data_IF_183375803686
#
_entry.id   IF_183375803686
#
_cell.length_a   1.000
_cell.length_b   1.000
_cell.length_c   1.000
_cell.angle_alpha   90.00
_cell.angle_beta   90.00
_cell.angle_gamma   90.00
#
_symmetry.space_group_name_H-M   'P 1'
#
loop_
_entity.id
_entity.type
_entity.pdbx_description
1 polymer ?
#
# COMPACT_ATOMS: atom_id res chain seq x y z
N UNK A 1 -19.78 -15.86 10.48
CA UNK A 1 -18.61 -16.51 10.15
C UNK A 1 -18.50 -17.19 8.95
N UNK A 2 -18.57 -16.92 7.52
CA UNK A 2 -18.42 -17.88 6.59
C UNK A 2 -17.37 -17.98 5.81
N UNK A 3 -16.39 -17.28 6.03
CA UNK A 3 -15.10 -16.61 4.82
C UNK A 3 -13.94 -17.32 4.96
N UNK A 4 -13.70 -18.57 5.58
CA UNK A 4 -12.35 -18.89 5.28
C UNK A 4 -12.82 -20.66 4.87
N UNK A 5 -11.45 -20.75 4.01
CA UNK A 5 -11.47 -22.15 3.22
C UNK A 5 -10.62 -23.06 4.11
N UNK A 6 -10.35 -22.86 5.50
CA UNK A 6 -9.58 -23.32 6.27
C UNK A 6 -10.77 -24.29 6.96
N UNK A 7 -10.91 -25.28 7.35
CA UNK A 7 -11.36 -26.66 7.63
C UNK A 7 -11.60 -26.35 9.33
N UNK A 8 -12.48 -26.89 10.42
CA UNK A 8 -11.82 -27.02 11.45
C UNK A 8 -10.70 -28.09 12.05
N UNK A 9 -10.66 -28.61 11.35
CA UNK A 9 -9.36 -29.76 11.52
C UNK A 9 -8.03 -29.04 10.91
N UNK A 10 -8.11 -28.26 9.63
CA UNK A 10 -6.90 -27.83 9.33
C UNK A 10 -6.61 -26.67 10.34
N UNK A 11 -7.52 -25.93 10.85
CA UNK A 11 -6.74 -24.66 12.18
C UNK A 11 -6.78 -25.50 13.22
N UNK A 12 -7.13 -26.23 13.56
CA UNK A 12 -6.44 -27.56 14.69
C UNK A 12 -5.10 -28.06 14.64
N UNK A 13 -5.03 -28.47 13.22
CA UNK A 13 -3.62 -28.56 12.87
C UNK A 13 -2.28 -27.25 12.59
N UNK A 14 -2.91 -26.05 12.38
CA UNK A 14 -1.99 -25.03 12.13
C UNK A 14 -1.99 -24.84 13.71
N UNK A 15 -2.57 -24.21 14.92
CA UNK A 15 -2.17 -24.47 16.10
C UNK A 15 -1.25 -25.21 16.87
N UNK A 16 -1.20 -26.70 16.55
CA UNK A 16 -0.55 -27.72 16.09
C UNK A 16 1.24 -27.29 15.83
N UNK A 17 0.85 -27.34 14.65
CA UNK A 17 2.63 -26.25 14.00
C UNK A 17 2.80 -25.33 14.76
N UNK A 18 2.24 -24.53 14.70
CA UNK A 18 2.63 -23.07 15.59
C UNK A 18 3.46 -23.40 16.94
N UNK A 19 2.99 -24.40 18.11
CA UNK A 19 3.07 -24.56 18.86
C UNK A 19 4.77 -25.18 18.99
N UNK A 20 4.91 -26.40 17.61
CA UNK A 20 5.68 -26.96 17.04
C UNK A 20 6.87 -26.29 15.79
N UNK A 21 6.73 -25.00 16.07
CA UNK A 21 7.49 -24.02 14.89
C UNK A 21 7.71 -25.09 13.36
N UNK A 22 6.80 -25.38 13.13
CA UNK A 22 6.33 -25.98 11.84
C UNK A 22 5.65 -25.09 10.94
N UNK A 23 6.76 -24.17 10.54
CA UNK A 23 5.80 -23.07 9.71
C UNK A 23 5.66 -23.69 8.11
N UNK A 24 6.52 -24.47 7.63
CA UNK A 24 6.34 -25.64 6.31
C UNK A 24 4.73 -26.48 6.28
N UNK A 25 4.39 -26.78 7.60
CA UNK A 25 3.44 -27.27 7.46
C UNK A 25 2.20 -26.75 7.48
N UNK A 26 2.67 -25.45 8.03
CA UNK A 26 1.42 -24.20 7.92
C UNK A 26 1.18 -23.77 6.62
N UNK A 27 2.33 -23.41 5.80
CA UNK A 27 2.63 -23.09 4.64
C UNK A 27 1.57 -24.18 3.37
N UNK A 28 1.70 -25.62 3.40
CA UNK A 28 1.41 -26.50 2.66
C UNK A 28 -0.12 -26.66 2.71
N UNK A 29 -0.93 -26.44 4.06
CA UNK A 29 -2.10 -26.12 4.02
C UNK A 29 -2.79 -25.04 3.46
N UNK A 30 -2.33 -23.69 3.58
CA UNK A 30 -2.76 -22.40 2.79
C UNK A 30 -1.97 -22.69 1.61
N UNK A 31 -0.87 -23.67 0.94
CA UNK A 31 -1.13 -23.99 -0.78
C UNK A 31 -2.39 -24.53 -1.09
N UNK A 32 -2.44 -25.66 -0.32
CA UNK A 32 -3.44 -26.92 -0.44
C UNK A 32 -5.01 -26.00 -1.03
N UNK A 33 -5.03 -24.37 -0.21
CA UNK A 33 -6.36 -23.72 -0.82
C UNK A 33 -5.92 -22.50 -1.24
N UNK A 34 -4.96 -22.75 -2.40
CA UNK A 34 -4.55 -21.24 -3.04
C UNK A 34 -5.70 -21.26 -4.25
N UNK A 35 -6.20 -19.61 -4.38
CA UNK A 35 -7.10 -19.76 -5.49
C UNK A 35 -6.26 -19.57 -6.95
N UNK A 36 -6.87 -19.76 -8.19
CA UNK A 36 -6.24 -20.12 -9.58
C UNK A 36 -6.30 -18.73 -10.01
N UNK A 37 -6.41 -17.83 -9.35
CA UNK A 37 -6.42 -16.35 -10.01
C UNK A 37 -4.95 -15.74 -9.39
N UNK A 38 -5.05 -16.04 -8.16
CA UNK A 38 -4.09 -15.11 -7.38
C UNK A 38 -3.07 -16.35 -7.14
N UNK A 39 -2.81 -17.46 -7.04
CA UNK A 39 -1.67 -18.01 -6.73
C UNK A 39 -1.69 -18.21 -5.60
N UNK A 40 -2.22 -17.63 -4.99
CA UNK A 40 -2.10 -18.20 -3.40
C UNK A 40 -3.43 -18.12 -2.32
N UNK A 41 -3.40 -18.45 -1.24
CA UNK A 41 -4.56 -18.45 -0.31
C UNK A 41 -5.33 -17.09 0.07
N UNK A 42 -6.73 -16.97 0.26
CA UNK A 42 -7.51 -15.96 0.42
C UNK A 42 -6.79 -15.31 2.01
N UNK A 43 -7.37 -13.64 1.37
CA UNK A 43 -6.92 -13.08 2.40
C UNK A 43 -7.07 -13.17 4.13
N UNK A 44 -8.44 -13.96 4.36
CA UNK A 44 -9.08 -14.07 5.14
C UNK A 44 -8.19 -15.56 5.77
N UNK A 45 -7.88 -16.31 5.20
CA UNK A 45 -6.97 -17.55 5.63
C UNK A 45 -5.77 -17.10 6.00
N UNK A 46 -5.12 -16.24 5.50
CA UNK A 46 -3.77 -15.81 5.28
C UNK A 46 -3.59 -14.94 6.77
N UNK A 47 -4.76 -14.02 7.13
CA UNK A 47 -4.89 -13.09 8.20
C UNK A 47 -5.35 -14.13 9.87
N UNK A 48 -5.65 -15.32 9.58
CA UNK A 48 -5.96 -16.07 10.55
C UNK A 48 -4.53 -16.72 11.01
N UNK A 49 -4.07 -17.17 9.64
CA UNK A 49 -2.55 -17.67 10.38
C UNK A 49 -1.75 -16.45 11.38
N UNK A 50 -1.49 -15.40 10.39
CA UNK A 50 -0.62 -14.21 11.08
C UNK A 50 -1.59 -13.91 12.40
N UNK A 51 -2.37 -13.84 12.53
CA UNK A 51 -3.49 -13.82 13.44
C UNK A 51 -3.15 -14.61 14.70
N UNK A 52 -3.10 -15.68 14.72
CA UNK A 52 -2.25 -17.47 15.49
C UNK A 52 -1.45 -17.16 15.83
N UNK A 53 -0.24 -16.94 15.07
CA UNK A 53 1.33 -16.68 15.28
C UNK A 53 1.78 -15.83 15.96
N UNK A 54 0.88 -14.46 15.42
CA UNK A 54 1.36 -13.51 16.63
C UNK A 54 0.74 -13.65 18.20
N UNK A 55 -0.76 -13.89 18.07
CA UNK A 55 -0.69 -14.37 19.37
C UNK A 55 -0.29 -15.26 19.77
N UNK A 56 0.40 -16.65 19.21
CA UNK A 56 1.07 -17.28 19.84
C UNK A 56 2.64 -17.01 20.82
N UNK A 57 3.03 -16.14 19.81
CA UNK A 57 4.55 -15.41 19.97
C UNK A 57 4.23 -14.34 21.02
N UNK A 58 3.17 -13.49 21.38
CA UNK A 58 2.84 -12.35 22.49
C UNK A 58 2.66 -13.56 23.98
N UNK A 59 1.95 -14.68 23.84
CA UNK A 59 1.61 -15.36 24.85
C UNK A 59 2.84 -15.91 25.49
N UNK A 60 3.60 -16.31 24.75
CA UNK A 60 4.59 -17.84 24.86
C UNK A 60 6.31 -16.95 25.02
N UNK A 61 6.29 -16.07 24.53
CA UNK A 61 7.38 -14.95 24.11
C UNK A 61 8.13 -14.23 25.51
N UNK A 62 9.22 -14.69 26.40
CA UNK A 62 10.15 -14.00 26.90
C UNK A 62 10.53 -12.43 26.35
N UNK A 63 11.10 -12.70 25.17
CA UNK A 63 11.23 -11.69 24.15
C UNK A 63 10.72 -11.94 22.51
N UNK A 64 9.15 -11.41 22.37
CA UNK A 64 8.18 -11.10 21.21
C UNK A 64 9.42 -10.86 20.35
N UNK A 65 10.16 -10.12 20.04
CA UNK A 65 10.81 -9.71 18.69
C UNK A 65 11.92 -10.08 18.05
N UNK A 66 12.30 -11.01 19.40
CA UNK A 66 13.12 -11.97 18.52
C UNK A 66 12.74 -13.45 18.01
N UNK A 67 11.28 -13.54 18.70
CA UNK A 67 10.36 -14.67 18.21
C UNK A 67 9.78 -14.52 16.69
N UNK A 68 9.48 -13.13 16.47
CA UNK A 68 8.65 -12.57 15.44
C UNK A 68 9.88 -12.98 14.34
N UNK A 69 11.34 -12.32 14.56
CA UNK A 69 12.50 -12.42 13.59
C UNK A 69 12.32 -13.80 13.36
N UNK A 70 12.68 -14.84 14.13
CA UNK A 70 13.08 -16.01 14.08
C UNK A 70 11.55 -16.62 13.20
N UNK A 71 10.66 -16.65 13.47
CA UNK A 71 9.63 -16.87 12.94
C UNK A 71 9.28 -16.41 11.74
N UNK A 72 9.46 -14.92 11.46
CA UNK A 72 9.30 -14.51 9.94
C UNK A 72 9.80 -14.82 9.01
N UNK A 73 11.37 -15.17 9.44
CA UNK A 73 12.94 -15.65 8.80
C UNK A 73 12.52 -16.91 8.53
N UNK A 74 12.40 -17.78 9.51
CA UNK A 74 11.60 -19.05 8.66
C UNK A 74 10.63 -19.39 7.21
N UNK A 75 9.69 -18.34 7.96
CA UNK A 75 8.89 -18.33 6.68
C UNK A 75 9.17 -17.87 5.84
N UNK A 76 9.78 -16.97 5.30
CA UNK A 76 10.45 -15.69 4.38
C UNK A 76 11.48 -17.03 3.53
N UNK A 77 12.03 -17.97 3.94
CA UNK A 77 12.92 -18.96 3.67
C UNK A 77 12.10 -20.04 2.85
N UNK A 78 10.61 -20.08 3.24
CA UNK A 78 9.79 -21.21 2.53
C UNK A 78 9.60 -20.48 1.07
N UNK A 79 9.93 -21.34 -0.27
CA UNK A 79 9.74 -21.63 -1.51
C UNK A 79 8.17 -21.10 -2.17
N UNK A 80 7.22 -20.33 -1.61
CA UNK A 80 6.02 -20.35 -1.91
C UNK A 80 5.51 -18.71 -1.42
N UNK A 81 4.96 -18.45 -2.13
CA UNK A 81 4.56 -16.83 -1.94
C UNK A 81 3.36 -16.84 -0.84
N UNK A 82 2.72 -17.32 -0.48
CA UNK A 82 1.63 -17.90 0.91
C UNK A 82 2.80 -17.56 1.83
N UNK A 83 3.99 -18.20 1.90
CA UNK A 83 5.25 -17.91 2.62
C UNK A 83 5.85 -16.56 2.98
N UNK A 84 5.74 -15.73 2.06
CA UNK A 84 6.59 -14.84 1.58
C UNK A 84 5.35 -13.34 2.22
N UNK A 85 4.11 -13.59 1.87
CA UNK A 85 3.01 -12.58 2.37
C UNK A 85 2.99 -12.88 3.85
N UNK A 86 2.67 -14.17 4.27
CA UNK A 86 2.95 -14.86 5.71
C UNK A 86 4.21 -13.85 6.53
N UNK A 87 5.13 -14.43 5.97
CA UNK A 87 6.38 -14.43 6.45
C UNK A 87 6.55 -12.85 6.69
N UNK A 88 6.80 -11.86 5.80
CA UNK A 88 6.54 -10.54 5.60
C UNK A 88 5.67 -9.87 6.98
N UNK A 89 4.53 -10.30 7.07
CA UNK A 89 3.63 -9.80 8.23
C UNK A 89 3.92 -9.92 9.22
N UNK A 90 4.95 -11.33 9.70
CA UNK A 90 5.44 -11.78 10.58
C UNK A 90 6.67 -10.73 11.08
N UNK A 91 7.49 -10.88 10.18
CA UNK A 91 8.95 -10.32 10.51
C UNK A 91 9.31 -9.10 10.09
N UNK A 92 8.28 -8.03 9.78
CA UNK A 92 8.29 -6.58 10.14
C UNK A 92 7.91 -6.29 11.99
N UNK A 93 7.12 -6.90 12.82
CA UNK A 93 7.48 -6.74 13.92
C UNK A 93 8.19 -6.62 14.92
N UNK A 94 9.52 -7.46 13.80
CA UNK A 94 10.99 -7.46 15.05
C UNK A 94 11.90 -6.50 14.35
N UNK A 95 11.46 -5.36 13.81
CA UNK A 95 12.03 -3.94 13.47
C UNK A 95 12.95 -3.74 14.05
N UNK A 96 12.21 -3.50 15.53
CA UNK A 96 13.08 -2.65 16.71
C UNK A 96 14.20 -3.16 17.13
N UNK A 97 14.18 -4.54 17.21
CA UNK A 97 15.11 -5.78 17.70
C UNK A 97 16.08 -5.89 16.37
N UNK A 98 15.97 -5.84 14.86
CA UNK A 98 17.01 -6.38 14.13
C UNK A 98 16.16 -5.35 12.62
N UNK A 99 16.68 -3.45 12.95
CA UNK A 99 16.19 -2.94 11.89
C UNK A 99 17.02 -2.90 10.29
N UNK A 100 18.16 -3.13 10.40
CA UNK A 100 19.00 -4.06 9.31
C UNK A 100 18.72 -4.90 8.50
N UNK A 101 18.28 -6.00 9.22
CA UNK A 101 17.91 -7.29 8.76
C UNK A 101 16.42 -6.90 8.02
N UNK A 102 15.70 -6.41 9.03
CA UNK A 102 13.61 -6.61 8.70
C UNK A 102 13.72 -5.67 7.38
N UNK A 103 14.91 -4.24 7.11
CA UNK A 103 14.59 -3.70 6.09
C UNK A 103 14.75 -4.55 4.90
N UNK A 104 15.99 -5.24 4.78
CA UNK A 104 16.34 -5.84 3.80
C UNK A 104 15.28 -6.99 3.61
N UNK A 105 14.34 -7.71 3.99
CA UNK A 105 13.28 -8.14 3.81
C UNK A 105 12.38 -7.36 3.43
N UNK A 106 11.55 -6.38 3.93
CA UNK A 106 10.89 -5.65 3.16
C UNK A 106 11.34 -4.95 1.85
N UNK A 107 13.10 -4.11 1.59
CA UNK A 107 13.11 -4.37 0.43
C UNK A 107 12.78 -5.41 -0.61
N UNK A 108 13.35 -6.02 -0.48
CA UNK A 108 12.80 -7.71 -1.20
C UNK A 108 11.69 -8.18 -1.72
N UNK A 109 11.12 -8.35 -0.43
CA UNK A 109 9.24 -8.50 -0.81
C UNK A 109 8.15 -7.16 -1.25
N UNK A 110 8.94 -6.28 -0.99
CA UNK A 110 8.29 -4.75 -2.09
C UNK A 110 8.78 -4.75 -3.13
N UNK A 111 10.03 -5.52 -3.95
CA UNK A 111 10.49 -5.83 -5.22
C UNK A 111 9.70 -6.65 -6.18
N UNK A 112 8.88 -8.21 -4.85
CA UNK A 112 8.83 -9.08 -5.62
C UNK A 112 7.78 -9.16 -6.99
N UNK A 113 8.36 -9.91 -7.56
CA UNK A 113 7.79 -10.72 -9.50
C UNK A 113 6.38 -10.67 -8.89
N UNK A 114 6.02 -11.20 -8.32
CA UNK A 114 4.35 -11.36 -8.03
C UNK A 114 3.74 -10.38 -6.71
N UNK A 115 2.71 -9.88 -7.66
CA UNK A 115 1.44 -8.55 -7.60
C UNK A 115 0.87 -8.88 -6.16
N UNK A 116 0.57 -10.12 -5.77
CA UNK A 116 0.33 -10.25 -4.59
C UNK A 116 1.04 -10.20 -3.44
N UNK A 117 1.93 -10.87 -3.52
CA UNK A 117 3.21 -10.47 -2.52
C UNK A 117 3.28 -9.21 -2.36
N UNK A 118 3.54 -7.93 -3.46
CA UNK A 118 4.02 -6.97 -3.02
C UNK A 118 2.64 -6.14 -2.07
N UNK A 119 1.24 -6.70 -2.59
CA UNK A 119 0.12 -6.34 -2.11
C UNK A 119 0.32 -5.83 -0.36
N UNK A 120 0.84 -7.55 0.07
CA UNK A 120 1.26 -7.87 1.74
C UNK A 120 2.37 -7.27 2.07
N UNK A 121 3.20 -6.78 1.57
CA UNK A 121 4.58 -6.05 1.85
C UNK A 121 4.08 -4.82 2.09
N UNK A 122 3.49 -4.11 1.08
CA UNK A 122 2.61 -2.55 1.25
C UNK A 122 2.22 -2.54 2.73
N UNK A 123 1.51 -3.46 3.23
CA UNK A 123 0.72 -3.68 4.30
C UNK A 123 1.71 -3.22 5.19
N UNK A 124 3.05 -4.71 5.28
CA UNK A 124 4.15 -4.62 6.36
C UNK A 124 4.38 -2.71 6.30
N UNK A 125 5.35 -2.92 5.28
CA UNK A 125 5.15 -0.98 5.65
C UNK A 125 5.23 -0.17 5.90
N UNK A 126 3.47 -0.07 5.59
CA UNK A 126 2.46 0.45 6.68
C UNK A 126 3.01 0.38 8.07
N UNK A 127 2.89 -1.08 7.93
CA UNK A 127 2.84 -1.53 10.07
C UNK A 127 4.04 -0.77 10.61
N UNK A 128 4.58 -1.30 9.32
CA UNK A 128 6.57 -0.84 10.16
C UNK A 128 6.78 0.81 10.28
N UNK A 129 6.13 1.79 9.20
CA UNK A 129 6.38 3.36 9.51
C UNK A 129 5.29 3.72 10.85
N UNK A 130 4.25 3.11 10.99
CA UNK A 130 3.36 2.89 11.82
C UNK A 130 3.78 2.81 13.16
N UNK A 131 4.56 1.72 13.85
CA UNK A 131 4.94 0.97 14.95
C UNK A 131 6.73 2.09 15.16
N UNK A 132 6.99 2.10 13.80
CA UNK A 132 8.38 3.34 13.93
C UNK A 132 8.66 4.24 13.38
N UNK A 133 8.35 5.65 13.71
CA UNK A 133 8.09 7.07 13.00
C UNK A 133 9.58 6.86 12.25
N UNK A 134 10.77 6.69 12.62
CA UNK A 134 12.09 6.53 12.06
C UNK A 134 12.41 5.82 11.21
N UNK A 135 10.83 4.71 10.22
CA UNK A 135 11.63 4.33 9.31
C UNK A 135 10.75 5.32 8.26
N UNK A 136 10.70 6.14 8.14
CA UNK A 136 9.94 7.35 7.36
C UNK A 136 11.62 7.72 6.45
N UNK A 137 12.72 7.46 6.97
CA UNK A 137 14.33 7.97 7.15
C UNK A 137 14.22 6.69 5.98
N UNK A 138 14.00 5.71 5.70
CA UNK A 138 14.18 4.73 4.78
C UNK A 138 13.32 4.87 3.89
N UNK A 139 11.93 5.35 3.40
CA UNK A 139 11.18 5.42 2.70
C UNK A 139 11.34 6.79 1.99
N UNK A 140 11.78 7.93 2.65
CA UNK A 140 12.99 8.87 1.90
C UNK A 140 13.89 8.27 0.39
N UNK A 141 14.29 7.16 0.77
CA UNK A 141 15.44 7.08 0.19
C UNK A 141 14.70 5.97 -0.92
N UNK A 142 13.86 5.93 -0.48
CA UNK A 142 13.17 4.91 -1.21
C UNK A 142 12.37 5.38 -2.70
N UNK A 143 11.92 6.41 -2.59
CA UNK A 143 11.08 7.31 -3.05
C UNK A 143 12.14 7.81 -4.45
N UNK A 144 13.43 7.40 -4.71
CA UNK A 144 14.51 7.48 -5.58
C UNK A 144 14.93 6.21 -5.98
N UNK A 145 14.29 5.07 -5.27
CA UNK A 145 14.99 3.94 -5.73
C UNK A 145 14.95 3.65 -7.67
N UNK A 146 15.39 2.54 -7.92
CA UNK A 146 15.88 2.27 -9.84
C UNK A 146 13.80 1.31 -9.55
N UNK A 147 13.59 0.62 -8.34
CA UNK A 147 12.33 -0.44 -8.76
C UNK A 147 11.00 0.36 -8.89
N UNK A 148 10.19 0.27 -9.34
CA UNK A 148 9.11 0.93 -9.49
C UNK A 148 7.91 0.94 -8.02
N UNK A 149 8.36 -1.03 -8.34
CA UNK A 149 7.89 -1.60 -7.78
C UNK A 149 8.27 -0.85 -5.82
N UNK A 150 9.01 -0.45 -5.50
CA UNK A 150 9.20 0.03 -3.76
C UNK A 150 9.00 1.37 -4.19
N UNK A 151 9.18 2.53 -5.21
CA UNK A 151 8.38 3.86 -5.04
C UNK A 151 7.36 3.68 -4.69
N UNK A 152 6.52 2.17 -5.74
CA UNK A 152 4.73 2.47 -5.64
C UNK A 152 4.78 2.07 -3.82
N UNK A 153 5.34 0.93 -3.54
CA UNK A 153 5.78 0.75 -2.10
C UNK A 153 5.00 1.58 -0.99
N UNK A 154 6.40 2.86 -1.08
CA UNK A 154 6.43 4.19 -0.78
C UNK A 154 5.08 4.75 -1.15
N UNK A 155 4.66 4.60 -1.67
CA UNK A 155 2.74 5.53 -2.00
C UNK A 155 2.41 4.50 -1.43
N UNK A 156 2.03 3.61 -1.11
CA UNK A 156 1.01 2.59 -0.03
C UNK A 156 1.36 2.99 1.61
N UNK A 157 2.24 2.43 1.32
CA UNK A 157 3.15 2.89 3.41
C UNK A 157 2.32 4.28 3.83
N UNK A 158 2.50 5.29 3.11
CA UNK A 158 1.91 6.54 3.76
C UNK A 158 0.63 6.50 3.89
N UNK A 159 -0.33 5.87 3.73
CA UNK A 159 -1.75 5.75 4.32
C UNK A 159 -1.30 5.43 5.74
N UNK A 160 -0.49 5.14 6.58
CA UNK A 160 -0.77 5.09 8.01
C UNK A 160 -0.33 6.22 8.36
N UNK A 161 0.35 7.38 7.98
CA UNK A 161 0.20 8.49 7.85
C UNK A 161 -0.66 9.57 7.95
N UNK A 162 -1.84 8.93 7.64
CA UNK A 162 -3.04 9.87 6.87
C UNK A 162 -3.66 10.02 8.94
N UNK A 163 -3.56 11.28 9.41
CA UNK A 163 -4.42 11.61 10.76
C UNK A 163 -4.85 12.61 10.38
N UNK A 164 -6.31 13.01 10.79
CA UNK A 164 -7.09 14.18 10.78
C UNK A 164 -6.85 14.77 11.82
N UNK A 165 -6.55 13.93 13.21
CA UNK A 165 -6.10 15.38 14.41
C UNK A 165 -4.60 15.37 14.54
N UNK A 166 -3.88 14.83 13.63
CA UNK A 166 -2.46 15.24 13.42
C UNK A 166 -1.94 15.63 12.27
N UNK A 167 -2.10 16.80 11.81
CA UNK A 167 -1.38 17.48 10.58
C UNK A 167 -0.14 17.57 10.54
N UNK A 168 0.59 17.71 11.59
CA UNK A 168 2.29 16.99 11.09
C UNK A 168 2.72 15.71 10.70
N UNK A 169 1.88 14.84 10.97
CA UNK A 169 1.96 13.40 10.66
C UNK A 169 1.58 13.25 9.07
N UNK A 170 0.64 13.79 8.77
CA UNK A 170 -0.32 13.89 7.72
C UNK A 170 0.71 14.77 6.49
N UNK A 171 0.98 15.56 7.12
CA UNK A 171 2.26 16.60 6.45
C UNK A 171 3.40 15.62 6.37
N UNK A 172 3.76 15.00 6.76
CA UNK A 172 4.66 13.81 6.25
C UNK A 172 4.55 13.10 5.30
N UNK A 173 3.43 12.39 4.81
CA UNK A 173 2.93 11.69 3.65
C UNK A 173 2.87 12.96 2.46
N UNK A 174 2.56 13.72 2.37
CA UNK A 174 2.59 14.87 1.17
C UNK A 174 4.06 15.17 1.02
N UNK A 175 4.77 15.34 2.16
CA UNK A 175 6.48 15.43 1.53
C UNK A 175 6.97 14.61 0.97
N UNK A 176 6.81 12.96 1.12
CA UNK A 176 7.09 12.08 0.04
C UNK A 176 6.32 11.98 -1.18
N UNK A 177 4.72 12.07 -1.34
CA UNK A 177 4.00 12.32 -2.54
C UNK A 177 4.41 13.35 -3.66
N UNK A 178 4.97 14.35 -2.81
CA UNK A 178 5.34 15.64 -3.91
C UNK A 178 6.49 15.59 -4.21
N UNK A 179 7.44 14.45 -3.67
CA UNK A 179 8.76 13.89 -5.01
C UNK A 179 7.81 12.58 -5.96
N UNK A 180 7.03 11.74 -5.49
CA UNK A 180 6.41 11.06 -6.52
C UNK A 180 5.51 11.85 -7.14
N UNK A 181 5.63 12.83 -7.08
CA UNK A 181 4.14 13.24 -8.51
C UNK A 181 5.27 13.29 -9.70
N UNK A 182 6.35 13.65 -9.67
CA UNK A 182 7.53 13.67 -10.66
C UNK A 182 7.77 12.43 -11.75
N UNK A 183 7.02 10.90 -10.70
CA UNK A 183 7.75 10.05 -11.53
C UNK A 183 6.74 9.66 -12.49
N UNK A 184 7.75 9.04 -13.61
CA UNK A 184 7.01 8.34 -15.03
C UNK A 184 6.57 7.44 -15.25
N UNK A 185 6.44 6.55 -13.99
CA UNK A 185 5.70 5.07 -13.97
C UNK A 185 4.33 5.39 -13.91
N UNK A 186 3.85 4.57 -14.82
CA UNK A 186 2.51 4.41 -15.01
C UNK A 186 1.81 3.94 -13.81
N UNK A 187 2.89 2.90 -13.27
CA UNK A 187 2.50 2.31 -12.09
C UNK A 187 2.21 2.91 -10.69
N UNK A 188 3.29 3.87 -10.53
CA UNK A 188 3.50 4.89 -9.39
C UNK A 188 2.62 5.98 -9.61
N UNK A 189 2.52 6.56 -10.80
CA UNK A 189 1.33 7.61 -10.80
C UNK A 189 -0.22 6.91 -10.73
N UNK A 190 -1.02 5.68 -11.42
CA UNK A 190 -1.95 5.54 -11.15
C UNK A 190 -2.44 5.06 -9.44
N UNK A 191 -1.06 4.79 -8.74
CA UNK A 191 -1.50 4.16 -7.22
C UNK A 191 -1.19 6.21 -6.52
N UNK A 192 -0.61 6.99 -6.66
CA UNK A 192 -0.29 7.93 -6.46
C UNK A 192 -1.88 8.98 -6.71
N UNK A 193 -1.97 9.37 -7.96
CA UNK A 193 -2.74 10.69 -8.69
C UNK A 193 -4.00 9.74 -8.23
N UNK A 194 -5.00 9.24 -9.38
CA UNK A 194 -6.17 8.50 -8.63
C UNK A 194 -6.86 7.85 -7.21
N UNK A 195 -5.92 6.87 -6.97
CA UNK A 195 -5.82 6.03 -6.16
C UNK A 195 -5.32 6.86 -4.46
N UNK A 196 -4.67 7.49 -4.29
CA UNK A 196 -4.04 7.93 -3.66
C UNK A 196 -4.71 9.49 -2.84
N UNK A 197 -4.34 10.50 -3.88
CA UNK A 197 -4.80 11.72 -3.64
C UNK A 197 -5.98 11.54 -3.72
N UNK A 198 -6.23 10.99 -5.41
CA UNK A 198 -8.37 11.13 -5.04
C UNK A 198 -9.00 10.46 -4.22
N UNK A 199 -8.95 9.13 -4.22
CA UNK A 199 -10.38 8.18 -3.72
C UNK A 199 -9.88 7.94 -2.20
N UNK A 200 -8.68 7.97 -1.71
CA UNK A 200 -8.49 7.50 -0.07
C UNK A 200 -8.41 8.80 0.68
N UNK A 201 -7.08 9.58 0.49
CA UNK A 201 -7.25 10.37 0.94
C UNK A 201 -7.82 12.08 0.79
N UNK A 202 -8.42 12.31 -0.65
CA UNK A 202 -9.26 13.05 -0.97
C UNK A 202 -11.18 13.46 -1.09
N UNK A 203 -11.09 11.73 -0.70
CA UNK A 203 -12.83 11.81 0.25
C UNK A 203 -12.62 11.67 1.53
N UNK A 204 -11.41 11.45 2.38
CA UNK A 204 -11.36 11.04 3.70
C UNK A 204 -10.52 13.01 4.24
N UNK A 205 -9.57 13.48 3.51
CA UNK A 205 -9.10 14.66 3.76
C UNK A 205 -9.29 15.80 2.60
N UNK A 206 -10.44 16.14 2.26
CA UNK A 206 -10.08 17.08 0.87
C UNK A 206 -9.55 18.20 0.75
N UNK A 207 -9.97 19.14 2.24
CA UNK A 207 -9.61 20.55 1.91
C UNK A 207 -7.91 20.54 1.87
N UNK A 208 -7.25 19.19 2.25
CA UNK A 208 -5.58 18.97 2.52
C UNK A 208 -5.06 18.60 1.26
N UNK A 209 -6.16 17.55 0.33
CA UNK A 209 -5.90 17.13 -0.89
C UNK A 209 -5.83 18.59 -2.10
N UNK A 210 -7.21 19.30 -1.94
CA UNK A 210 -7.22 20.44 -2.81
C UNK A 210 -6.15 21.36 -3.03
N UNK A 211 -5.51 21.40 -1.46
CA UNK A 211 -4.44 22.48 -1.14
C UNK A 211 -3.18 21.85 -1.76
N UNK A 212 -2.69 20.68 -1.56
CA UNK A 212 -1.68 20.25 -2.15
C UNK A 212 -1.69 19.69 -3.75
N UNK A 213 -2.92 19.57 -4.46
CA UNK A 213 -2.77 20.10 -5.90
C UNK A 213 -2.86 21.44 -6.16
N UNK A 214 -3.30 22.17 -5.52
CA UNK A 214 -3.14 23.67 -6.09
C UNK A 214 -1.75 24.27 -5.86
N UNK A 215 -1.08 23.44 -5.00
CA UNK A 215 0.22 23.86 -5.03
C UNK A 215 0.97 23.20 -6.25
N UNK A 216 0.56 21.95 -6.06
CA UNK A 216 1.47 21.49 -7.49
C UNK A 216 1.14 22.11 -8.91
N UNK A 217 0.18 22.60 -9.14
CA UNK A 217 -0.10 23.07 -10.49
C UNK A 217 0.12 23.86 -10.83
N UNK A 218 0.90 24.37 -10.03
CA UNK A 218 2.13 25.17 -10.69
C UNK A 218 3.23 24.71 -11.08
N UNK A 219 3.68 23.44 -11.31
CA UNK A 219 5.00 22.90 -11.83
C UNK A 219 4.43 22.62 -13.29
N UNK A 220 5.84 22.73 -13.88
CA UNK A 220 5.45 22.67 -15.26
C UNK A 220 6.34 21.36 -15.45
N UNK A 221 5.94 20.15 -14.56
CA UNK A 221 5.69 18.82 -15.14
C UNK A 221 4.67 18.07 -15.68
N UNK A 222 4.63 17.65 -16.60
CA UNK A 222 3.80 16.84 -16.94
C UNK A 222 3.06 15.65 -16.60
N UNK A 223 4.28 14.99 -16.20
CA UNK A 223 3.34 13.81 -14.78
C UNK A 223 2.84 14.27 -13.51
N UNK A 224 3.35 15.34 -12.88
CA UNK A 224 2.39 15.97 -12.11
C UNK A 224 1.47 16.61 -12.25
N UNK A 225 0.92 16.95 -13.50
CA UNK A 225 -0.09 17.67 -14.13
C UNK A 225 -1.05 16.68 -14.48
N UNK A 226 -0.48 15.82 -15.32
CA UNK A 226 -1.31 14.43 -15.07
C UNK A 226 -2.17 13.95 -13.77
N UNK A 227 -1.29 13.44 -12.89
CA UNK A 227 -1.84 13.11 -11.10
C UNK A 227 -2.93 14.40 -10.86
N UNK A 228 -2.39 15.55 -11.17
CA UNK A 228 -3.36 16.15 -10.49
C UNK A 228 -4.93 16.34 -11.17
N UNK A 229 -5.31 16.11 -12.88
CA UNK A 229 -5.77 15.63 -13.23
C UNK A 229 -6.68 14.75 -13.23
N UNK A 230 -5.89 13.22 -13.18
CA UNK A 230 -6.53 12.27 -12.81
C UNK A 230 -6.43 11.73 -11.09
N UNK A 231 -6.13 13.05 -9.75
CA UNK A 231 -7.11 12.74 -9.25
C UNK A 231 -8.58 13.08 -8.83
N UNK A 232 -9.00 14.06 -9.93
CA UNK A 232 -10.37 13.54 -10.24
C UNK A 232 -11.34 12.32 -10.83
N UNK A 233 -10.34 11.60 -10.96
CA UNK A 233 -11.23 10.61 -12.25
C UNK A 233 -11.15 9.60 -11.43
N UNK A 234 -12.11 9.85 -10.37
CA UNK A 234 -13.08 8.89 -9.24
C UNK A 234 -14.05 9.47 -8.40
N UNK A 235 -14.04 8.91 -7.35
CA UNK A 235 -15.59 9.17 -6.62
C UNK A 235 -15.05 10.89 -5.77
N UNK A 236 -13.84 11.14 -5.69
CA UNK A 236 -13.18 12.33 -5.18
C UNK A 236 -13.61 13.83 -6.24
N UNK A 237 -13.29 13.19 -7.84
CA UNK A 237 -14.33 14.73 -8.70
C UNK A 237 -15.19 14.45 -8.58
N UNK A 238 -16.39 13.23 -8.29
CA UNK A 238 -17.66 13.31 -8.31
C UNK A 238 -18.17 13.82 -6.95
N UNK A 239 -17.32 13.76 -5.82
CA UNK A 239 -18.07 14.72 -5.08
C UNK A 239 -17.69 16.03 -4.70
N UNK A 240 -16.28 16.31 -5.72
CA UNK A 240 -16.43 17.66 -5.74
C UNK A 240 -15.95 18.10 -6.85
N UNK A 241 -17.25 18.17 -7.65
CA UNK A 241 -17.53 18.34 -9.01
C UNK A 241 -17.04 20.17 -9.49
N UNK A 242 -17.41 21.05 -9.13
CA UNK A 242 -16.96 22.42 -8.79
C UNK A 242 -15.09 22.87 -8.62
N UNK A 243 -14.91 22.25 -7.99
CA UNK A 243 -13.26 21.70 -7.83
C UNK A 243 -12.88 21.62 -8.56
N UNK A 244 -13.10 19.98 -8.96
CA UNK A 244 -12.73 19.60 -9.66
C UNK A 244 -12.48 20.18 -11.26
N UNK A 245 -13.54 21.04 -11.58
CA UNK A 245 -13.67 21.88 -13.09
C UNK A 245 -12.86 22.84 -13.30
N UNK A 246 -12.71 23.46 -11.74
CA UNK A 246 -11.34 24.70 -12.00
C UNK A 246 -10.05 24.11 -12.21
N UNK A 247 -9.59 22.86 -11.70
CA UNK A 247 -8.48 22.11 -11.97
C UNK A 247 -8.54 21.69 -13.03
N UNK A 248 -9.33 21.04 -13.56
CA UNK A 248 -9.53 20.93 -15.33
C UNK A 248 -9.24 21.71 -16.63
N UNK A 249 -10.20 22.89 -16.02
CA UNK A 249 -9.96 23.69 -16.84
C UNK A 249 -9.01 24.72 -17.48
N UNK A 250 -8.11 24.90 -15.85
CA UNK A 250 -6.74 25.17 -16.02
C UNK A 250 -5.67 24.52 -16.89
N UNK A 251 -5.81 22.85 -16.79
CA UNK A 251 -4.80 21.87 -17.38
C UNK A 251 -5.53 21.44 -19.51
N UNK A 252 -7.03 21.93 -19.35
CA UNK A 252 -7.52 21.71 -20.56
C UNK A 252 -6.72 22.97 -21.28
N UNK A 253 -6.04 23.79 -21.26
CA UNK A 253 -5.09 24.40 -22.19
C UNK A 253 -3.54 24.32 -22.52
N UNK A 254 -3.56 23.12 -21.41
CA UNK A 254 -1.96 22.31 -21.46
C UNK A 254 -1.61 21.72 -23.13
N UNK A 255 -0.39 21.75 -23.64
CA UNK A 255 0.08 21.57 -25.09
C UNK A 255 0.36 19.92 -24.81
N UNK A 256 0.78 19.69 -23.59
CA UNK A 256 1.42 17.83 -24.13
C UNK A 256 0.20 17.00 -23.57
N UNK A 257 0.46 16.02 -24.52
CA UNK A 257 -0.54 14.94 -24.81
C UNK A 257 -0.69 14.03 -23.61
N UNK A 258 0.31 14.00 -23.00
CA UNK A 258 -0.20 12.60 -21.58
C UNK A 258 -1.23 13.91 -21.21
N UNK A 259 -1.07 14.81 -20.57
CA UNK A 259 -1.85 15.96 -19.56
C UNK A 259 -3.14 15.69 -20.66
N UNK A 260 -3.22 15.78 -21.51
CA UNK A 260 -4.35 16.32 -22.26
C UNK A 260 -5.38 15.32 -22.15
N UNK A 261 -4.61 13.95 -22.13
CA UNK A 261 -5.40 11.96 -22.17
C UNK A 261 -5.59 12.33 -20.76
N UNK A 262 -5.31 12.83 -19.49
CA UNK A 262 -5.82 12.73 -18.20
C UNK A 262 -6.60 13.75 -18.60
N UNK A 263 -6.68 14.89 -18.72
CA UNK A 263 -7.74 15.91 -18.61
C UNK A 263 -8.58 15.13 -19.28
N UNK A 264 -9.12 14.55 -20.14
CA UNK A 264 -10.29 14.72 -21.43
C UNK A 264 -10.75 12.71 -20.45
N UNK A 265 -9.56 12.00 -20.13
CA UNK A 265 -10.32 10.73 -19.24
C UNK A 265 -11.24 11.43 -17.83
N UNK A 266 -10.44 12.68 -17.50
CA UNK A 266 -11.38 13.07 -15.99
C UNK A 266 -12.82 13.68 -16.20
N UNK A 267 -12.72 14.29 -17.41
CA UNK A 267 -13.85 15.41 -17.62
C UNK A 267 -15.01 14.21 -18.12
N UNK A 268 -14.47 13.41 -19.10
CA UNK A 268 -15.48 12.03 -19.32
C UNK A 268 -15.92 11.39 -18.66
N UNK A 269 -15.14 10.81 -17.18
CA UNK A 269 -15.69 10.47 -15.99
C UNK A 269 -16.83 11.34 -15.30
N UNK A 270 -16.38 12.61 -15.35
CA UNK A 270 -17.20 13.69 -14.43
C UNK A 270 -18.25 13.76 -15.24
N UNK A 271 -18.67 14.37 -16.08
CA UNK A 271 -19.22 14.56 -17.16
C UNK A 271 -20.83 13.22 -17.13
N UNK A 272 -19.92 12.03 -17.26
CA UNK A 272 -20.89 10.77 -17.41
C UNK A 272 -22.18 10.56 -15.81
N UNK A 273 -21.44 11.52 -14.75
CA UNK A 273 -21.88 11.21 -13.48
C UNK A 273 -22.52 12.31 -12.50
N UNK A 274 -22.29 13.74 -13.63
CA UNK A 274 -22.99 14.69 -13.45
C UNK A 274 -23.61 15.26 -14.62
N UNK A 275 -24.64 15.02 -14.97
CA UNK A 275 -25.00 15.56 -15.85
C UNK A 275 -25.68 16.90 -16.42
N UNK A 276 -25.84 17.78 -15.30
CA UNK A 276 -26.21 19.35 -14.95
C UNK A 276 -24.65 20.42 -15.33
N UNK A 277 -23.36 19.41 -15.17
CA UNK A 277 -22.36 20.16 -15.28
C UNK A 277 -22.35 20.42 -16.71
N UNK A 278 -21.74 21.76 -16.99
CA UNK A 278 -21.15 22.94 -18.32
C UNK A 278 -19.55 22.52 -18.12
N UNK A 279 -18.96 22.02 -18.90
CA UNK A 279 -17.73 22.29 -19.42
C UNK A 279 -17.21 23.33 -20.69
#
# INVERSE_FOLDING_TARGET
MKDTLLTKKQKSDIAKYISAGNYFGIISILDSVSTKHSGTAKMKDKRYVIAEIVKYINVQGKNPLNEFYKAGLKLLKIKSDNAKEVGIHIIYRAYKHKPAEVTGWLYKITDDSNWEVREYAAGALAGTLKENPQFYNTLKKWVKDSSENLRRGVVLACTALRDRNDAVKTAKAFRLFELLMYDSSRYVKVNLGPFILGSYFGNNMPGVVLKFLKKMLKVNDPHVRWNIAMAFNNSFGNNYPDEALKFLNVLNKDKNPVVQRGVKSALNHLLKRNKNIRV
#
